data_IF_675863383457
#
_entry.id   IF_675863383457
#
_cell.length_a   1.000
_cell.length_b   1.000
_cell.length_c   1.000
_cell.angle_alpha   90.00
_cell.angle_beta   90.00
_cell.angle_gamma   90.00
#
_symmetry.space_group_name_H-M   'P 1'
#
loop_
_entity.id
_entity.type
_entity.pdbx_description
1 polymer ?
#
# COMPACT_ATOMS: atom_id res chain seq x y z
N UNK A 1 23.14 36.24 -43.48
CA UNK A 1 22.11 35.18 -43.88
C UNK A 1 22.52 33.91 -43.47
N UNK A 2 21.22 33.85 -42.68
CA UNK A 2 20.75 32.38 -42.11
C UNK A 2 19.03 32.31 -42.64
N UNK A 3 18.91 31.32 -43.29
CA UNK A 3 17.83 31.47 -43.95
C UNK A 3 16.44 30.20 -42.98
N UNK A 4 15.48 31.53 -42.72
CA UNK A 4 14.45 30.88 -41.72
C UNK A 4 13.66 30.27 -42.88
N UNK A 5 13.30 28.72 -42.82
CA UNK A 5 12.29 27.90 -43.75
C UNK A 5 11.25 27.74 -43.20
N UNK A 6 9.95 28.45 -43.52
CA UNK A 6 8.55 27.66 -42.80
C UNK A 6 8.21 26.83 -43.49
N UNK A 7 7.87 25.58 -42.81
CA UNK A 7 6.88 24.38 -43.23
C UNK A 7 6.27 24.16 -41.72
N UNK A 8 5.08 24.77 -41.97
CA UNK A 8 4.02 24.94 -40.94
C UNK A 8 3.42 22.94 -40.65
N UNK A 9 3.86 22.27 -39.56
CA UNK A 9 2.33 21.24 -39.74
C UNK A 9 2.64 21.27 -37.76
N UNK A 10 1.75 21.28 -36.80
CA UNK A 10 1.57 21.18 -35.73
C UNK A 10 2.69 19.76 -34.94
N UNK A 11 3.82 19.92 -35.21
CA UNK A 11 4.72 18.97 -34.49
C UNK A 11 3.72 18.66 -33.00
N UNK A 12 3.04 17.36 -33.02
CA UNK A 12 3.26 16.86 -31.36
C UNK A 12 4.38 16.12 -31.33
N UNK A 13 4.71 16.82 -30.36
CA UNK A 13 6.16 16.42 -29.94
C UNK A 13 5.90 14.97 -28.73
N UNK A 14 5.68 13.79 -29.11
CA UNK A 14 5.89 13.02 -28.38
C UNK A 14 7.33 12.53 -27.21
N UNK A 15 6.81 12.61 -26.22
CA UNK A 15 8.09 12.57 -25.66
C UNK A 15 8.34 10.84 -25.50
N UNK A 16 9.90 10.29 -26.24
CA UNK A 16 10.21 9.96 -26.40
C UNK A 16 10.16 8.71 -25.36
N UNK A 17 9.79 7.27 -24.78
CA UNK A 17 9.66 6.76 -23.97
C UNK A 17 11.10 6.14 -23.97
N UNK A 18 11.59 6.82 -22.47
CA UNK A 18 12.79 6.52 -22.01
C UNK A 18 12.93 5.83 -20.64
N UNK A 19 13.51 4.45 -20.32
CA UNK A 19 13.65 4.07 -19.46
C UNK A 19 13.70 4.53 -18.03
N UNK A 20 14.63 5.57 -18.08
CA UNK A 20 14.52 6.44 -16.76
C UNK A 20 13.87 7.26 -16.65
N UNK A 21 12.70 7.44 -17.61
CA UNK A 21 11.54 7.90 -16.83
C UNK A 21 10.07 7.30 -16.03
N UNK A 22 10.56 5.88 -16.11
CA UNK A 22 9.81 4.65 -15.51
C UNK A 22 9.87 4.71 -14.01
N UNK A 23 9.85 5.96 -13.37
CA UNK A 23 9.41 6.12 -11.82
C UNK A 23 8.62 5.41 -11.55
N UNK A 24 8.79 4.08 -10.99
CA UNK A 24 7.48 3.13 -10.28
C UNK A 24 7.63 3.68 -9.16
N UNK A 25 6.61 4.40 -8.70
CA UNK A 25 6.90 5.10 -7.30
C UNK A 25 6.14 4.14 -6.36
N UNK A 26 7.19 3.87 -5.49
CA UNK A 26 7.58 3.48 -4.60
C UNK A 26 6.89 3.14 -3.20
N UNK A 27 5.86 3.48 -3.31
CA UNK A 27 3.68 3.03 -2.33
C UNK A 27 4.22 1.57 -2.12
N UNK A 28 4.46 0.80 -3.43
CA UNK A 28 3.92 -0.90 -3.39
C UNK A 28 5.32 -1.56 -2.52
N UNK A 29 6.21 -0.86 -2.62
CA UNK A 29 7.97 -1.63 -2.43
C UNK A 29 7.86 -1.88 -0.60
N UNK A 30 7.06 -0.40 0.39
CA UNK A 30 7.66 0.10 1.48
C UNK A 30 6.53 -0.84 2.03
N UNK A 31 5.19 -0.51 1.68
CA UNK A 31 4.39 -1.67 2.13
C UNK A 31 4.82 -3.23 2.18
N UNK A 32 4.86 -3.61 0.66
CA UNK A 32 5.53 -5.08 1.04
C UNK A 32 6.40 -5.67 1.88
N UNK A 33 7.45 -4.44 1.75
CA UNK A 33 8.66 -4.70 3.37
C UNK A 33 8.12 -4.66 4.48
N UNK A 34 7.48 -3.76 4.75
CA UNK A 34 7.03 -3.78 6.07
C UNK A 34 5.85 -4.75 6.83
N UNK A 35 5.15 -5.49 5.57
CA UNK A 35 3.98 -6.61 5.71
C UNK A 35 4.87 -7.83 5.88
N UNK A 36 5.92 -8.10 5.11
CA UNK A 36 6.33 -9.20 5.04
C UNK A 36 7.53 -9.92 5.40
N UNK A 37 8.00 -8.29 5.93
CA UNK A 37 8.97 -8.65 6.93
C UNK A 37 9.28 -8.67 8.43
N UNK A 38 10.05 -9.69 9.34
CA UNK A 38 9.91 -9.52 10.75
C UNK A 38 9.01 -8.75 11.37
N UNK A 39 8.80 -7.46 10.90
CA UNK A 39 7.75 -6.55 11.58
C UNK A 39 6.65 -6.94 11.20
N UNK A 40 6.65 -7.14 10.27
CA UNK A 40 5.23 -7.52 10.15
C UNK A 40 4.76 -8.72 10.33
N UNK A 41 5.07 -9.94 10.36
CA UNK A 41 5.05 -10.84 11.50
C UNK A 41 4.84 -10.61 12.32
N UNK A 42 5.83 -9.44 13.25
CA UNK A 42 5.38 -9.01 14.88
C UNK A 42 4.08 -8.55 15.06
N UNK A 43 3.69 -7.62 13.70
CA UNK A 43 2.40 -7.00 13.78
C UNK A 43 1.31 -7.94 14.40
N UNK A 44 1.66 -8.52 12.90
CA UNK A 44 0.17 -9.65 13.13
C UNK A 44 0.17 -10.21 13.86
N UNK A 45 1.20 -11.38 14.72
CA UNK A 45 1.10 -11.65 16.02
C UNK A 45 0.30 -11.08 16.98
N UNK A 46 0.64 -9.88 17.12
CA UNK A 46 0.62 -9.02 18.27
C UNK A 46 -1.33 -8.08 17.98
N UNK A 47 -1.32 -8.56 16.76
CA UNK A 47 -3.07 -8.64 16.26
C UNK A 47 -3.77 -9.78 17.09
N UNK A 48 -3.52 -10.93 16.32
CA UNK A 48 -3.77 -12.08 16.65
C UNK A 48 -4.02 -11.91 18.25
N UNK A 49 -2.74 -11.67 18.80
CA UNK A 49 -3.27 -12.08 20.79
C UNK A 49 -3.97 -10.87 20.76
N UNK A 50 -4.42 -9.74 20.91
CA UNK A 50 -5.30 -8.93 21.19
C UNK A 50 -6.66 -9.34 20.51
N UNK A 51 -6.92 -9.77 19.45
CA UNK A 51 -8.09 -10.22 18.68
C UNK A 51 -8.35 -11.17 19.80
N UNK A 52 -7.69 -12.35 20.01
CA UNK A 52 -7.78 -13.33 20.77
C UNK A 52 -8.49 -13.09 21.84
N UNK A 53 -7.93 -12.06 22.66
CA UNK A 53 -8.12 -11.68 24.48
C UNK A 53 -9.21 -11.29 24.52
N UNK A 54 -9.37 -10.06 23.43
CA UNK A 54 -11.13 -9.62 22.93
C UNK A 54 -12.22 -10.43 23.34
N UNK A 55 -12.37 -11.63 21.62
CA UNK A 55 -13.34 -12.44 21.81
C UNK A 55 -13.20 -13.22 23.17
N UNK A 56 -12.14 -13.61 23.72
CA UNK A 56 -12.73 -14.16 25.26
C UNK A 56 -13.16 -13.72 26.16
N UNK A 57 -13.05 -12.28 26.57
CA UNK A 57 -13.86 -11.29 26.98
C UNK A 57 -15.11 -11.38 27.11
N UNK A 58 -15.20 -10.94 26.20
CA UNK A 58 -16.81 -10.84 25.12
C UNK A 58 -17.55 -12.17 25.42
N UNK A 59 -16.70 -13.33 25.08
CA UNK A 59 -17.64 -14.64 25.61
C UNK A 59 -17.59 -14.81 27.32
N UNK A 60 -16.88 -14.60 27.65
CA UNK A 60 -16.70 -14.59 29.16
C UNK A 60 -17.99 -13.77 29.78
N UNK A 61 -18.13 -11.95 29.26
CA UNK A 61 -19.10 -11.33 30.12
C UNK A 61 -20.09 -12.01 29.28
N UNK A 62 -20.72 -12.64 28.01
CA UNK A 62 -21.81 -13.04 27.55
C UNK A 62 -22.26 -14.19 28.17
N UNK A 63 -21.18 -15.13 28.18
CA UNK A 63 -21.73 -16.16 28.99
C UNK A 63 -22.15 -15.86 30.28
N UNK A 64 -21.27 -15.09 31.32
CA UNK A 64 -21.69 -14.92 32.38
C UNK A 64 -23.24 -13.94 32.79
N UNK A 65 -23.47 -13.19 31.71
CA UNK A 65 -24.89 -12.84 32.16
C UNK A 65 -25.89 -13.56 31.48
N UNK A 66 -25.56 -14.84 30.66
CA UNK A 66 -26.39 -15.53 30.18
C UNK A 66 -26.50 -16.37 31.53
N UNK A 67 -26.07 -17.03 31.77
CA UNK A 67 -25.98 -18.25 33.56
C UNK A 67 -26.05 -17.65 34.41
N UNK A 68 -26.31 -16.39 34.89
CA UNK A 68 -26.67 -15.17 35.81
C UNK A 68 -27.66 -15.31 36.29
N UNK A 69 -28.81 -15.97 34.93
CA UNK A 69 -30.59 -16.09 35.20
C UNK A 69 -30.41 -17.16 35.62
#
# INVERSE_FOLDING_TARGET
MSNVEPTGTGSVQYDRWNEDNINMNVEASIYNRACTGNTGILVKAAAAIVGAVLIFVIGYVTGYYVHRC
#
